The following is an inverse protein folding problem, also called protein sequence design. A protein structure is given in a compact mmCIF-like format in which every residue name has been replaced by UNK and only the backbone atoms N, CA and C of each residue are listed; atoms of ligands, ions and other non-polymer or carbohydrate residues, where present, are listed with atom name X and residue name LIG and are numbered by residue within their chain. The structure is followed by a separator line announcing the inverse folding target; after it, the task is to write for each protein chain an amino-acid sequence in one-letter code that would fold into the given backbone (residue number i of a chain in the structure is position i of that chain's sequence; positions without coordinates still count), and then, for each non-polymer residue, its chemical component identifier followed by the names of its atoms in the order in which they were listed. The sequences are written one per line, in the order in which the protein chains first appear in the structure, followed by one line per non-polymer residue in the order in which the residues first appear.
data_IF_604138591496
#
_entry.id   IF_604138591496
#
_cell.length_a   1.000
_cell.length_b   1.000
_cell.length_c   1.000
_cell.angle_alpha   90.00
_cell.angle_beta   90.00
_cell.angle_gamma   90.00
#
_symmetry.space_group_name_H-M   'P 1'
#
loop_
_entity.id
_entity.type
_entity.pdbx_description
1 polymer ?
#
# COMPACT_ATOMS: atom_id res chain seq x y z
N UNK A 1 -39.24 37.58 -44.20
CA UNK A 1 -38.45 36.23 -44.62
C UNK A 1 -39.68 35.04 -44.36
N UNK A 2 -39.92 34.04 -45.69
CA UNK A 2 -40.79 32.56 -46.03
C UNK A 2 -40.10 32.24 -44.44
N UNK A 3 -40.84 31.19 -43.56
CA UNK A 3 -40.72 30.51 -42.78
C UNK A 3 -39.47 29.28 -43.36
N UNK A 4 -39.44 28.47 -43.80
CA UNK A 4 -38.35 28.18 -44.95
C UNK A 4 -37.09 28.56 -44.98
N UNK A 5 -37.03 29.58 -45.51
CA UNK A 5 -35.59 30.47 -45.30
C UNK A 5 -35.05 30.49 -44.13
N UNK A 6 -35.66 31.00 -42.58
CA UNK A 6 -35.43 31.06 -41.49
C UNK A 6 -34.69 30.20 -40.83
N UNK A 7 -35.58 28.79 -41.36
CA UNK A 7 -34.96 27.56 -40.92
C UNK A 7 -33.60 26.77 -41.56
N UNK A 8 -33.35 27.28 -42.89
CA UNK A 8 -32.64 27.12 -43.44
C UNK A 8 -31.08 27.87 -42.67
N UNK A 9 -31.43 29.20 -42.68
CA UNK A 9 -30.57 29.76 -41.96
C UNK A 9 -30.07 29.82 -40.74
N UNK A 10 -30.89 28.76 -39.83
CA UNK A 10 -30.39 28.67 -38.36
C UNK A 10 -29.60 27.00 -38.60
N UNK A 11 -30.02 26.77 -39.46
CA UNK A 11 -29.56 25.03 -39.62
C UNK A 11 -27.94 25.67 -40.31
N UNK A 12 -27.75 26.46 -41.09
CA UNK A 12 -26.54 26.60 -41.67
C UNK A 12 -25.50 27.22 -40.53
N UNK A 13 -25.75 28.12 -39.82
CA UNK A 13 -25.38 28.89 -38.35
C UNK A 13 -24.90 27.50 -37.53
N UNK A 14 -25.85 27.18 -37.55
CA UNK A 14 -25.38 25.71 -36.43
C UNK A 14 -24.20 24.84 -37.42
N UNK A 15 -24.22 24.44 -38.33
CA UNK A 15 -23.11 23.78 -38.93
C UNK A 15 -21.89 24.74 -39.00
N UNK A 16 -22.05 26.22 -39.43
CA UNK A 16 -20.90 26.61 -39.50
C UNK A 16 -20.14 27.08 -37.84
N UNK A 17 -21.23 26.51 -36.74
CA UNK A 17 -20.50 26.76 -35.31
C UNK A 17 -20.18 24.97 -34.86
N UNK A 18 -20.42 24.32 -35.41
CA UNK A 18 -19.84 23.01 -35.83
C UNK A 18 -18.26 23.19 -36.25
N UNK A 19 -18.12 23.15 -37.54
CA UNK A 19 -17.35 23.11 -38.10
C UNK A 19 -16.19 24.30 -37.64
N UNK A 20 -16.41 25.43 -36.61
CA UNK A 20 -15.18 26.02 -36.22
C UNK A 20 -15.07 25.66 -34.76
N UNK A 21 -16.19 24.81 -34.00
CA UNK A 21 -16.02 24.19 -32.35
C UNK A 21 -15.23 22.73 -32.36
N UNK A 22 -16.19 21.56 -33.44
CA UNK A 22 -15.18 20.28 -33.32
C UNK A 22 -13.94 20.42 -33.44
N UNK A 23 -13.29 20.91 -34.56
CA UNK A 23 -11.88 20.75 -34.47
C UNK A 23 -10.95 21.20 -33.50
N UNK A 24 -11.35 22.32 -32.60
CA UNK A 24 -10.72 22.93 -32.08
C UNK A 24 -10.69 22.39 -30.28
N UNK A 25 -12.15 21.48 -30.39
CA UNK A 25 -12.46 20.53 -29.32
C UNK A 25 -11.85 19.22 -29.46
N UNK A 26 -11.45 18.67 -30.59
CA UNK A 26 -11.17 17.82 -30.79
C UNK A 26 -8.99 17.77 -30.61
N UNK A 27 -9.25 18.58 -31.15
CA UNK A 27 -7.55 19.04 -30.55
C UNK A 27 -6.97 19.39 -29.50
N UNK A 28 -8.11 19.77 -28.50
CA UNK A 28 -7.90 20.40 -27.19
C UNK A 28 -7.93 19.47 -25.96
N UNK A 29 -8.90 18.40 -26.71
CA UNK A 29 -9.16 16.45 -26.58
C UNK A 29 -7.45 16.15 -26.39
N UNK A 30 -7.02 15.78 -27.73
CA UNK A 30 -5.51 15.45 -28.00
C UNK A 30 -4.83 16.19 -27.20
N UNK A 31 -4.62 17.63 -26.68
CA UNK A 31 -3.79 18.73 -26.27
C UNK A 31 -3.53 17.84 -24.68
N UNK A 32 -4.80 17.77 -24.49
CA UNK A 32 -4.40 17.29 -22.85
C UNK A 32 -4.61 16.23 -22.12
N UNK A 33 -5.07 14.66 -23.24
CA UNK A 33 -4.38 13.85 -23.20
C UNK A 33 -2.88 13.62 -23.78
N UNK A 34 -2.11 14.40 -24.15
CA UNK A 34 -0.78 14.58 -24.42
C UNK A 34 -0.22 15.12 -23.54
N UNK A 35 -0.61 15.98 -22.55
CA UNK A 35 0.40 16.80 -21.55
C UNK A 35 -0.52 16.09 -20.56
N UNK A 36 -1.24 15.46 -20.37
CA UNK A 36 -1.65 14.27 -19.24
C UNK A 36 -0.37 13.30 -18.90
N UNK A 37 -0.22 12.86 -20.00
CA UNK A 37 0.97 11.43 -20.34
C UNK A 37 1.96 12.29 -20.23
N UNK A 38 2.29 13.28 -20.87
CA UNK A 38 3.73 14.01 -20.42
C UNK A 38 4.47 14.78 -19.16
N UNK A 39 3.16 14.83 -18.42
CA UNK A 39 3.41 14.82 -16.72
C UNK A 39 4.32 14.21 -16.14
N UNK A 40 4.57 13.35 -17.18
CA UNK A 40 4.98 11.93 -16.28
C UNK A 40 6.34 11.06 -16.16
N UNK A 41 7.25 12.33 -17.03
CA UNK A 41 8.66 12.60 -17.29
C UNK A 41 8.99 13.54 -16.70
N UNK A 42 8.85 13.66 -15.38
CA UNK A 42 9.75 14.27 -14.23
C UNK A 42 11.02 13.98 -14.75
N UNK A 43 12.22 14.71 -15.46
CA UNK A 43 13.73 14.57 -15.36
C UNK A 43 14.30 14.41 -14.14
N UNK A 44 14.58 12.97 -14.08
CA UNK A 44 15.38 11.91 -13.34
C UNK A 44 16.93 12.59 -13.74
N UNK A 45 17.15 14.18 -13.66
CA UNK A 45 18.47 14.52 -13.27
C UNK A 45 19.65 13.75 -12.01
N UNK A 46 20.05 12.54 -12.61
CA UNK A 46 20.90 10.95 -12.51
C UNK A 46 21.68 10.95 -13.68
N UNK A 47 22.83 11.33 -13.35
CA UNK A 47 24.58 11.12 -14.10
C UNK A 47 24.27 9.49 -13.93
N UNK A 48 24.20 8.81 -14.84
CA UNK A 48 24.60 7.66 -14.92
C UNK A 48 26.16 6.88 -15.18
N UNK A 49 27.28 6.68 -14.43
CA UNK A 49 28.27 6.51 -13.79
C UNK A 49 27.80 4.85 -14.13
N UNK A 50 28.49 4.57 -15.43
CA UNK A 50 28.49 3.09 -15.31
C UNK A 50 29.61 1.92 -14.53
N UNK A 51 29.54 1.03 -13.59
CA UNK A 51 29.94 0.29 -13.72
C UNK A 51 28.81 -0.81 -12.69
N UNK A 52 29.14 -1.96 -12.74
CA UNK A 52 28.17 -2.91 -12.32
C UNK A 52 28.60 -3.39 -10.72
N UNK A 53 27.16 -3.78 -10.07
CA UNK A 53 27.44 -4.14 -9.02
C UNK A 53 26.79 -2.57 -8.35
N UNK A 54 25.33 -2.71 -8.05
CA UNK A 54 24.94 -1.94 -6.84
C UNK A 54 24.74 -0.30 -7.42
N UNK A 55 23.54 -0.43 -7.98
CA UNK A 55 22.76 1.30 -8.24
C UNK A 55 23.24 2.24 -7.20
N UNK A 56 24.20 2.79 -6.75
CA UNK A 56 24.17 4.06 -6.10
C UNK A 56 24.67 5.21 -6.87
N UNK A 57 22.74 6.28 -6.49
CA UNK A 57 22.75 7.34 -7.18
C UNK A 57 23.31 8.36 -6.32
N UNK A 58 24.31 8.87 -6.97
CA UNK A 58 25.03 10.22 -6.11
C UNK A 58 23.79 11.30 -6.31
N UNK A 59 23.35 12.06 -5.67
CA UNK A 59 22.22 13.36 -6.33
C UNK A 59 23.25 14.39 -6.39
N UNK A 60 22.81 15.72 -6.20
CA UNK A 60 23.39 17.00 -6.18
C UNK A 60 23.36 17.43 -4.69
N UNK A 61 23.26 16.66 -3.43
CA UNK A 61 23.50 17.09 -2.24
C UNK A 61 24.87 16.18 -1.47
N UNK A 62 25.03 15.28 -2.57
CA UNK A 62 25.95 14.15 -1.89
C UNK A 62 25.77 13.21 -1.06
N UNK A 63 24.30 12.81 -0.88
CA UNK A 63 23.37 11.26 0.25
C UNK A 63 23.85 10.49 -0.67
N UNK A 64 24.36 9.65 -0.37
CA UNK A 64 23.68 7.89 -0.87
C UNK A 64 22.40 7.37 -0.84
N UNK A 65 21.96 7.04 -1.73
CA UNK A 65 20.53 6.70 -1.83
C UNK A 65 20.79 5.30 -2.32
N UNK A 66 19.43 4.40 -1.74
CA UNK A 66 19.63 2.81 -2.18
C UNK A 66 18.18 2.21 -2.41
N UNK A 67 17.92 1.46 -3.12
CA UNK A 67 16.53 0.49 -3.11
C UNK A 67 16.11 -0.14 -2.11
N UNK A 68 14.90 0.19 -1.42
CA UNK A 68 14.63 -0.59 -0.22
C UNK A 68 13.94 -1.60 -0.16
N UNK A 69 13.57 -1.89 -1.52
CA UNK A 69 12.91 -3.02 -2.30
C UNK A 69 13.36 -4.32 -2.25
N UNK A 70 12.60 -5.25 -1.47
CA UNK A 70 12.96 -6.36 -1.28
C UNK A 70 12.67 -7.01 -2.51
N UNK A 71 13.00 -7.56 -3.81
CA UNK A 71 12.48 -8.15 -4.93
C UNK A 71 12.46 -9.75 -4.76
N UNK A 72 13.02 -10.36 -3.67
CA UNK A 72 13.14 -11.97 -3.73
C UNK A 72 11.87 -12.07 -2.42
N UNK A 73 11.75 -10.90 -1.67
CA UNK A 73 10.23 -11.18 -0.98
C UNK A 73 8.98 -10.74 -1.78
N UNK A 74 9.07 -10.22 -2.23
CA UNK A 74 7.73 -9.61 -3.39
C UNK A 74 7.79 -10.95 -4.02
N UNK A 75 8.35 -11.50 -4.59
CA UNK A 75 8.39 -12.68 -5.78
C UNK A 75 7.67 -13.92 -4.84
N UNK A 76 8.50 -14.36 -3.73
CA UNK A 76 7.84 -15.06 -2.87
C UNK A 76 6.35 -14.68 -2.53
N UNK A 77 6.02 -13.50 -1.60
CA UNK A 77 4.88 -13.49 -1.16
C UNK A 77 3.72 -13.68 -2.81
N UNK A 78 4.29 -13.41 -3.76
CA UNK A 78 3.21 -13.07 -5.17
C UNK A 78 2.93 -14.49 -5.34
N UNK A 79 4.03 -15.95 -5.11
CA UNK A 79 3.70 -17.04 -5.23
C UNK A 79 2.87 -17.66 -4.47
N UNK A 80 2.62 -16.98 -3.22
CA UNK A 80 1.46 -17.83 -2.44
C UNK A 80 0.10 -17.73 -2.47
N UNK A 81 -0.36 -19.08 -1.72
CA UNK A 81 -1.78 -19.51 -1.89
C UNK A 81 -2.21 -19.98 -0.84
N UNK A 82 -3.17 -19.47 -0.48
CA UNK A 82 -4.28 -19.71 0.49
C UNK A 82 -5.55 -19.45 1.10
N UNK A 83 -5.98 -19.24 1.77
CA UNK A 83 -7.13 -18.26 2.40
C UNK A 83 -6.85 -17.52 2.90
N UNK A 84 -7.29 -16.16 1.99
CA UNK A 84 -6.85 -14.96 2.44
C UNK A 84 -5.39 -14.33 2.07
N UNK A 85 -4.81 -15.12 1.27
CA UNK A 85 -3.80 -14.82 0.17
C UNK A 85 -3.83 -13.45 -0.74
N UNK A 86 -2.98 -13.08 -1.14
CA UNK A 86 -3.05 -11.98 -2.01
C UNK A 86 -3.90 -10.64 -1.72
N UNK A 87 -4.73 -10.34 -0.24
CA UNK A 87 -5.61 -9.83 0.02
C UNK A 87 -7.22 -10.49 -0.28
N UNK A 88 -6.91 -11.22 -1.02
CA UNK A 88 -8.54 -12.25 -1.49
C UNK A 88 -9.48 -12.10 -0.11
N UNK A 89 -10.42 -11.97 -0.62
CA UNK A 89 -11.77 -12.35 0.42
C UNK A 89 -11.71 -13.84 0.98
N UNK A 90 -12.11 -14.35 2.32
CA UNK A 90 -12.02 -15.37 2.85
C UNK A 90 -13.27 -16.05 2.13
N UNK A 91 -13.33 -17.47 1.72
CA UNK A 91 -14.55 -18.29 1.21
C UNK A 91 -15.57 -18.38 2.48
N UNK A 92 -16.13 -18.22 3.05
CA UNK A 92 -17.24 -18.27 3.84
C UNK A 92 -18.30 -19.22 3.66
N UNK A 93 -18.88 -20.19 4.19
CA UNK A 93 -19.80 -21.04 3.78
C UNK A 93 -20.80 -20.48 4.66
N UNK A 94 -22.45 -20.60 4.41
CA UNK A 94 -23.86 -20.06 4.94
C UNK A 94 -23.38 -20.52 6.64
N UNK A 95 -23.37 -21.70 6.70
CA UNK A 95 -23.27 -22.14 7.97
C UNK A 95 -22.28 -21.50 8.92
N UNK A 96 -21.36 -20.48 8.73
CA UNK A 96 -20.36 -19.93 9.08
C UNK A 96 -20.26 -18.15 9.36
N UNK A 97 -21.66 -17.52 9.21
CA UNK A 97 -22.54 -16.75 9.09
C UNK A 97 -22.92 -16.50 10.59
N UNK A 98 -22.26 -16.61 11.28
CA UNK A 98 -22.92 -16.48 12.67
C UNK A 98 -22.49 -15.02 13.49
N UNK A 99 -23.38 -13.75 13.45
CA UNK A 99 -23.25 -12.53 14.20
C UNK A 99 -22.51 -12.54 15.56
N UNK A 100 -22.38 -13.96 16.18
CA UNK A 100 -21.54 -14.05 17.47
C UNK A 100 -20.31 -13.78 17.71
N UNK A 101 -19.80 -13.99 16.39
CA UNK A 101 -18.04 -13.62 16.22
C UNK A 101 -17.68 -12.65 16.01
N UNK A 102 -18.97 -11.41 15.57
CA UNK A 102 -18.34 -9.79 16.01
C UNK A 102 -18.33 -9.45 17.00
N UNK A 103 -18.95 -9.76 18.27
CA UNK A 103 -19.25 -9.31 19.23
C UNK A 103 -18.01 -8.99 20.38
N UNK A 104 -17.15 -9.65 20.50
CA UNK A 104 -16.17 -9.93 20.97
C UNK A 104 -14.86 -8.94 20.78
N UNK A 105 -15.01 -8.13 19.19
CA UNK A 105 -13.87 -7.95 18.34
C UNK A 105 -14.11 -6.78 18.09
N UNK A 106 -15.16 -6.68 17.29
CA UNK A 106 -16.18 -5.53 16.11
C UNK A 106 -15.65 -6.37 14.45
N UNK A 107 -14.94 -7.37 14.28
CA UNK A 107 -14.31 -8.03 13.56
C UNK A 107 -14.27 -9.35 13.48
N UNK A 108 -14.90 -10.24 11.89
CA UNK A 108 -15.06 -11.43 11.73
C UNK A 108 -13.33 -12.25 12.84
N UNK A 109 -13.62 -12.96 14.16
CA UNK A 109 -12.54 -13.55 14.61
C UNK A 109 -12.37 -14.52 14.08
N UNK A 110 -13.55 -15.85 13.64
CA UNK A 110 -12.91 -17.04 13.28
C UNK A 110 -12.65 -16.82 11.99
N UNK A 111 -13.16 -15.86 10.54
CA UNK A 111 -11.95 -15.53 9.53
C UNK A 111 -10.74 -15.06 10.34
N UNK A 112 -10.71 -14.61 10.22
CA UNK A 112 -9.22 -13.79 11.02
C UNK A 112 -8.36 -15.17 11.50
N UNK A 113 -9.14 -16.25 12.54
CA UNK A 113 -7.98 -17.21 12.88
C UNK A 113 -7.66 -18.28 11.95
N UNK A 114 -8.47 -18.08 10.81
CA UNK A 114 -8.60 -19.20 9.65
C UNK A 114 -7.62 -18.64 8.42
N UNK A 115 -7.02 -17.39 8.67
CA UNK A 115 -6.25 -16.71 7.53
C UNK A 115 -4.72 -17.00 8.39
N UNK A 116 -3.38 -17.15 7.51
CA UNK A 116 -2.37 -17.15 7.94
C UNK A 116 -1.89 -15.74 8.38
N UNK A 117 -1.18 -15.67 9.46
CA UNK A 117 -0.42 -14.91 10.47
C UNK A 117 0.31 -14.04 9.25
N UNK A 118 1.22 -14.46 8.55
CA UNK A 118 2.28 -14.12 7.39
C UNK A 118 1.44 -14.05 6.22
N UNK A 119 0.36 -13.90 5.49
CA UNK A 119 -0.44 -13.68 4.50
C UNK A 119 0.26 -12.92 3.97
N UNK A 120 0.28 -12.49 2.80
CA UNK A 120 0.60 -11.91 1.17
C UNK A 120 -0.38 -10.94 1.29
N UNK A 121 -0.13 -9.94 0.72
CA UNK A 121 -0.68 -8.25 0.35
C UNK A 121 -0.90 -8.21 -0.80
N UNK A 122 -1.99 -7.71 -1.91
CA UNK A 122 -1.86 -7.44 -3.25
C UNK A 122 -1.28 -5.87 -3.16
N UNK A 123 0.35 -5.64 -4.13
CA UNK A 123 0.67 -4.16 -4.41
C UNK A 123 -0.29 -3.44 -5.17
N UNK A 124 -0.79 -2.50 -4.34
CA UNK A 124 -1.35 -1.50 -4.62
C UNK A 124 -1.45 -0.42 -4.92
N UNK A 125 0.50 -0.26 -4.59
CA UNK A 125 0.91 1.05 -4.17
C UNK A 125 0.71 1.91 -5.68
N UNK A 126 1.49 3.73 -5.75
CA UNK A 126 1.34 4.09 -6.98
C UNK A 126 2.31 3.40 -8.11
N UNK A 127 2.89 2.95 -9.36
CA UNK A 127 3.83 2.76 -10.28
C UNK A 127 5.04 3.31 -9.76
N UNK A 128 5.02 4.75 -9.95
CA UNK A 128 6.16 5.36 -9.00
C UNK A 128 6.72 5.39 -7.99
N UNK A 129 6.05 4.44 -6.80
CA UNK A 129 6.36 4.04 -6.11
C UNK A 129 7.53 2.63 -5.75
N UNK A 130 7.50 1.74 -7.07
CA UNK A 130 8.42 0.90 -7.19
C UNK A 130 9.74 2.00 -7.72
N UNK A 131 9.86 2.77 -8.37
CA UNK A 131 11.07 2.91 -8.77
C UNK A 131 11.93 4.38 -7.35
N UNK A 132 11.05 4.38 -6.76
CA UNK A 132 11.89 5.08 -5.38
C UNK A 132 13.11 4.54 -4.71
N UNK A 133 13.93 5.68 -4.53
CA UNK A 133 15.29 5.38 -3.55
C UNK A 133 14.87 6.09 -2.48
N UNK A 134 15.47 5.45 -1.30
CA UNK A 134 15.57 6.56 -0.24
C UNK A 134 17.01 6.51 0.47
N UNK A 135 17.73 7.34 1.34
CA UNK A 135 18.23 7.41 1.87
C UNK A 135 19.24 5.62 2.39
N UNK A 136 20.75 5.47 1.94
CA UNK A 136 21.28 4.27 2.81
C UNK A 136 21.79 4.39 4.24
N UNK A 137 21.52 5.41 4.94
CA UNK A 137 21.91 5.54 6.02
C UNK A 137 20.02 6.40 6.64
N UNK A 138 19.10 5.17 7.15
CA UNK A 138 18.59 5.66 7.76
C UNK A 138 17.96 5.46 9.12
N UNK A 139 17.80 6.41 10.42
CA UNK A 139 17.47 6.03 11.68
C UNK A 139 16.46 4.93 11.95
N UNK A 140 17.20 4.43 12.87
CA UNK A 140 15.86 3.40 13.68
C UNK A 140 14.86 3.76 14.59
N UNK A 141 14.41 2.48 14.48
CA UNK A 141 12.56 3.58 14.94
C UNK A 141 12.36 2.17 16.05
N UNK A 142 11.42 2.65 17.11
CA UNK A 142 11.08 1.94 18.11
C UNK A 142 9.41 1.63 17.97
N UNK A 143 9.11 0.64 17.55
CA UNK A 143 7.35 0.40 17.00
C UNK A 143 7.00 -0.18 18.41
N UNK A 144 5.90 0.68 18.54
CA UNK A 144 4.77 0.83 19.95
C UNK A 144 3.47 0.14 19.69
N UNK A 145 2.89 -1.16 20.18
CA UNK A 145 1.95 -1.37 19.75
C UNK A 145 1.15 -0.88 21.24
N UNK A 146 0.06 -0.16 21.56
CA UNK A 146 -0.85 -0.55 22.45
C UNK A 146 -1.63 -1.39 22.08
N UNK A 147 -2.52 -2.18 23.09
CA UNK A 147 -3.80 -3.48 22.77
C UNK A 147 -4.11 -3.73 23.71
N UNK A 148 -5.79 -3.00 24.12
CA UNK A 148 -7.26 -3.19 25.07
C UNK A 148 -7.91 -4.39 24.45
N UNK A 149 -7.46 -5.86 25.32
CA UNK A 149 -8.78 -6.96 24.84
C UNK A 149 -8.48 -7.40 23.53
N UNK A 150 -7.79 -7.36 22.38
CA UNK A 150 -7.50 -7.10 20.84
C UNK A 150 -7.49 -8.70 20.63
N UNK A 151 -8.18 -9.35 19.58
CA UNK A 151 -8.30 -10.71 19.03
C UNK A 151 -6.07 -11.49 18.88
N UNK A 152 -6.04 -12.53 19.34
CA UNK A 152 -4.75 -13.01 19.37
C UNK A 152 -4.30 -13.00 18.10
N UNK A 153 -5.10 -13.60 17.16
CA UNK A 153 -4.46 -13.76 15.34
C UNK A 153 -4.38 -12.13 14.77
N UNK A 154 -5.16 -11.12 15.31
CA UNK A 154 -5.11 -9.86 14.45
C UNK A 154 -3.85 -9.26 14.98
N UNK A 155 -3.80 -9.05 16.46
CA UNK A 155 -2.35 -8.58 17.38
C UNK A 155 -1.11 -9.67 16.58
N UNK A 156 -1.13 -11.03 16.56
CA UNK A 156 0.35 -11.60 15.98
C UNK A 156 0.08 -11.33 14.56
N UNK A 157 -1.11 -11.00 13.82
CA UNK A 157 -0.32 -10.59 12.32
C UNK A 157 -0.13 -9.31 11.83
N UNK A 158 -0.18 -8.13 12.82
CA UNK A 158 0.26 -7.46 12.81
C UNK A 158 1.79 -7.13 13.18
N UNK A 159 2.17 -8.34 14.17
CA UNK A 159 3.49 -8.50 14.65
C UNK A 159 4.04 -9.53 13.01
N UNK A 160 4.23 -9.96 13.21
CA UNK A 160 4.52 -10.47 11.66
C UNK A 160 4.37 -9.74 10.87
N UNK A 161 3.67 -9.18 10.35
CA UNK A 161 4.19 -7.98 8.99
C UNK A 161 4.94 -7.10 9.43
N UNK A 162 4.93 -6.22 10.53
CA UNK A 162 6.13 -5.61 10.80
C UNK A 162 7.61 -6.85 10.80
N UNK A 163 7.44 -7.78 11.33
CA UNK A 163 8.68 -8.44 11.09
C UNK A 163 9.55 -8.82 9.88
N UNK A 164 8.42 -9.23 9.13
CA UNK A 164 8.95 -9.48 7.85
C UNK A 164 8.90 -8.59 6.34
N UNK A 165 8.52 -7.35 6.75
CA UNK A 165 8.34 -5.98 5.72
C UNK A 165 9.24 -4.99 6.31
N UNK A 166 9.77 -5.07 7.45
CA UNK A 166 10.79 -3.88 7.67
C UNK A 166 12.05 -4.90 7.53
N UNK A 167 13.11 -4.02 7.15
CA UNK A 167 14.35 -4.32 7.51
C UNK A 167 14.93 -4.48 9.01
N UNK A 168 15.22 -5.79 9.30
CA UNK A 168 15.80 -5.93 10.48
C UNK A 168 16.38 -4.59 11.76
N UNK A 169 17.37 -3.95 10.82
CA UNK A 169 18.12 -2.91 11.40
C UNK A 169 17.99 -1.95 11.37
N UNK A 170 16.59 -1.72 10.82
CA UNK A 170 16.15 -0.16 10.83
C UNK A 170 14.78 -0.52 12.33
N UNK A 171 14.81 -1.66 12.97
CA UNK A 171 13.82 -1.44 14.17
C UNK A 171 14.78 -1.95 15.16
N UNK A 172 14.60 -1.10 15.96
CA UNK A 172 15.97 -0.87 17.54
C UNK A 172 15.02 -1.59 18.13
N UNK A 173 13.68 -1.64 18.87
CA UNK A 173 12.74 -2.79 19.51
C UNK A 173 11.13 -2.82 18.91
N UNK A 174 10.58 -3.80 19.63
CA UNK A 174 9.13 -3.74 19.35
C UNK A 174 8.48 -4.16 20.84
N UNK A 175 7.53 -3.00 21.34
CA UNK A 175 6.91 -2.55 22.39
C UNK A 175 4.99 -3.08 22.36
N UNK A 176 5.39 -4.00 23.10
CA UNK A 176 4.09 -4.21 22.94
C UNK A 176 3.30 -3.77 24.74
N UNK A 177 2.13 -2.94 24.47
CA UNK A 177 1.72 -2.03 25.81
C UNK A 177 0.41 -2.52 26.02
N UNK A 178 0.14 -3.55 27.22
CA UNK A 178 -0.77 -3.86 27.84
C UNK A 178 -1.95 -3.06 28.55
N UNK A 179 -2.69 -1.87 27.57
CA UNK A 179 -3.38 -1.26 28.20
C UNK A 179 -4.83 -2.18 29.31
N UNK A 180 -4.48 -2.87 29.80
CA UNK A 180 -5.18 -3.62 31.19
C UNK A 180 -6.02 -4.27 30.93
N UNK A 181 -6.00 -5.34 29.70
CA UNK A 181 -6.80 -6.65 29.29
C UNK A 181 -7.00 -7.50 30.32
N UNK A 182 -8.67 -7.52 29.97
CA UNK A 182 -9.48 -7.92 30.88
C UNK A 182 -9.35 -9.78 30.33
N UNK A 183 -8.67 -9.80 29.17
CA UNK A 183 -8.43 -11.70 28.74
C UNK A 183 -7.32 -12.35 29.33
N UNK A 184 -7.88 -12.78 30.38
CA UNK A 184 -6.78 -13.40 31.22
C UNK A 184 -5.50 -14.03 30.73
N UNK A 185 -4.44 -12.88 31.44
CA UNK A 185 -2.72 -13.79 32.66
C UNK A 185 -2.32 -14.79 31.64
N UNK A 186 -2.30 -15.19 30.15
CA UNK A 186 -1.97 -16.14 30.24
C UNK A 186 -1.48 -15.85 27.96
N UNK A 187 -1.08 -14.95 27.74
CA UNK A 187 -0.09 -14.35 26.55
C UNK A 187 0.68 -13.38 26.73
N UNK A 188 1.71 -13.73 27.51
CA UNK A 188 3.17 -13.43 27.12
C UNK A 188 3.77 -13.72 26.06
N UNK A 189 3.61 -13.05 24.73
CA UNK A 189 4.08 -13.79 23.80
C UNK A 189 5.11 -13.97 24.03
N UNK A 190 5.68 -15.70 23.83
CA UNK A 190 6.97 -15.87 23.70
C UNK A 190 7.48 -15.59 22.34
N UNK A 191 7.52 -14.49 21.74
CA UNK A 191 8.11 -13.80 20.72
C UNK A 191 9.64 -13.63 20.53
N UNK A 192 10.12 -15.31 20.53
CA UNK A 192 11.58 -15.37 20.10
C UNK A 192 12.05 -15.32 18.72
N UNK A 193 11.62 -14.21 18.10
CA UNK A 193 11.91 -13.85 17.02
C UNK A 193 13.31 -12.61 16.61
N UNK A 194 14.55 -13.79 16.92
CA UNK A 194 15.96 -13.04 16.81
C UNK A 194 15.80 -12.53 15.28
N UNK A 195 16.80 -11.14 15.28
CA UNK A 195 17.31 -10.59 16.39
C UNK A 195 16.85 -9.57 17.16
N UNK A 196 15.06 -9.28 16.72
CA UNK A 196 14.43 -8.26 17.41
C UNK A 196 14.72 -8.25 19.27
N UNK A 197 14.81 -7.26 19.61
CA UNK A 197 14.21 -6.83 21.16
C UNK A 197 13.20 -6.26 21.47
N UNK A 198 12.70 -6.99 22.24
CA UNK A 198 11.02 -7.13 22.41
C UNK A 198 11.18 -6.13 24.05
N UNK A 199 9.86 -5.81 24.04
CA UNK A 199 9.26 -4.82 25.25
C UNK A 199 8.28 -5.15 25.23
N UNK A 200 7.84 -5.83 26.66
CA UNK A 200 6.38 -5.64 27.47
C UNK A 200 5.96 -4.74 28.20
N UNK A 201 4.97 -3.72 28.22
CA UNK A 201 4.52 -2.99 29.40
C UNK A 201 3.12 -3.15 30.02
N UNK A 202 2.70 -3.69 30.81
CA UNK A 202 1.43 -3.94 31.46
C UNK A 202 1.40 -2.56 32.55
N UNK A 203 0.25 -1.74 32.35
CA UNK A 203 -0.12 -0.79 33.39
C UNK A 203 -0.98 -1.69 34.86
N UNK A 204 -0.45 -1.73 35.75
CA UNK A 204 -1.03 -2.05 36.77
C UNK A 204 -2.14 -1.22 37.38
#
# INVERSE_FOLDING_TARGET
MKRRQKRVLQMAFLFTLALIFLPNVGLWSLYREKHLMKAHDGDVQGFALGLSDGHVYSWTDGLRRRDWHDNESIRREEMRIGKGEQGKPYPLAEDECDDSVYKENGFNIYVSNNIALDRSLPDIRHPNCKQKLYLENLPNTSIIIPFHNEGWSSLLRTVHSIVNRTPDHLIAEIVLVDDYSDRGKRQSPHLSLSPIRWGFLRYE
#
